data_IF_516245680235
#
_entry.id   IF_516245680235
#
_cell.length_a   1.000
_cell.length_b   1.000
_cell.length_c   1.000
_cell.angle_alpha   90.00
_cell.angle_beta   90.00
_cell.angle_gamma   90.00
#
_symmetry.space_group_name_H-M   'P 1'
#
loop_
_entity.id
_entity.type
_entity.pdbx_description
1 polymer ?
#
# COMPACT_ATOMS: atom_id res chain seq x y z
N UNK A 1 -31.72 8.39 -34.73
CA UNK A 1 -31.15 7.93 -33.78
C UNK A 1 -29.73 7.63 -33.59
N UNK A 2 -29.21 8.86 -32.23
CA UNK A 2 -27.80 8.93 -32.17
C UNK A 2 -26.82 8.04 -30.95
N UNK A 3 -26.53 7.80 -31.23
CA UNK A 3 -25.37 6.16 -30.96
C UNK A 3 -24.63 6.56 -29.85
N UNK A 4 -24.80 6.67 -28.77
CA UNK A 4 -23.99 7.49 -27.84
C UNK A 4 -23.21 6.03 -27.74
N UNK A 5 -22.08 6.43 -27.07
CA UNK A 5 -20.49 5.59 -27.11
C UNK A 5 -20.62 4.60 -25.89
N UNK A 6 -20.63 3.46 -25.84
CA UNK A 6 -20.69 2.64 -25.02
C UNK A 6 -19.13 2.76 -24.32
N UNK A 7 -19.31 3.87 -23.32
CA UNK A 7 -17.95 3.75 -22.59
C UNK A 7 -17.58 2.04 -22.13
N UNK A 8 -16.35 1.43 -22.05
CA UNK A 8 -15.94 0.01 -21.88
C UNK A 8 -15.62 0.63 -20.56
N UNK A 9 -16.41 0.43 -19.51
CA UNK A 9 -15.78 0.64 -18.20
C UNK A 9 -15.35 -0.48 -17.92
N UNK A 10 -13.86 -0.31 -17.77
CA UNK A 10 -12.97 -1.71 -17.41
C UNK A 10 -13.69 -2.16 -15.83
N UNK A 11 -14.56 -2.41 -15.44
CA UNK A 11 -14.61 -3.28 -14.10
C UNK A 11 -13.27 -3.07 -13.18
N UNK A 12 -13.25 -2.48 -12.08
CA UNK A 12 -11.82 -2.50 -11.18
C UNK A 12 -12.43 -4.33 -10.37
N UNK A 13 -10.89 -4.92 -11.10
CA UNK A 13 -11.01 -6.35 -10.39
C UNK A 13 -10.68 -6.35 -8.99
N UNK A 14 -10.11 -5.29 -8.19
CA UNK A 14 -9.73 -5.47 -7.18
C UNK A 14 -10.31 -5.26 -6.02
N UNK A 15 -11.74 -5.33 -5.89
CA UNK A 15 -12.53 -4.84 -4.81
C UNK A 15 -12.73 -5.67 -3.90
N UNK A 16 -12.28 -5.30 -2.70
CA UNK A 16 -12.11 -6.30 -1.63
C UNK A 16 -13.60 -6.23 -1.10
N UNK A 17 -13.54 -7.41 0.54
CA UNK A 17 -14.99 -7.38 0.92
C UNK A 17 -14.49 -6.55 2.22
N UNK A 18 -15.28 -5.49 2.61
CA UNK A 18 -15.58 -4.82 3.50
C UNK A 18 -15.98 -4.71 5.00
N UNK A 19 -15.78 -4.29 6.00
CA UNK A 19 -16.24 -4.38 7.30
C UNK A 19 -18.01 -4.92 7.19
N UNK A 20 -18.34 -6.31 7.93
CA UNK A 20 -19.44 -6.65 7.77
C UNK A 20 -19.65 -7.89 6.75
N UNK A 21 -19.01 -7.86 5.86
CA UNK A 21 -18.35 -8.38 5.02
C UNK A 21 -17.80 -9.79 5.09
N UNK A 22 -18.07 -11.42 4.85
CA UNK A 22 -17.69 -12.89 5.22
C UNK A 22 -16.25 -11.80 4.67
N UNK A 23 -15.13 -12.47 5.51
CA UNK A 23 -13.38 -12.72 5.27
C UNK A 23 -12.78 -13.73 6.04
N UNK A 24 -11.79 -13.92 4.94
CA UNK A 24 -11.17 -15.39 5.81
C UNK A 24 -9.93 -14.83 6.82
N UNK A 25 -10.33 -14.76 8.34
CA UNK A 25 -10.01 -13.94 9.56
C UNK A 25 -8.70 -14.15 9.99
N UNK A 26 -8.14 -15.47 9.66
CA UNK A 26 -7.00 -16.07 9.87
C UNK A 26 -6.30 -15.38 9.07
N UNK A 27 -6.74 -15.42 7.69
CA UNK A 27 -5.76 -14.87 6.61
C UNK A 27 -5.70 -13.78 7.11
N UNK A 28 -6.47 -13.12 7.16
CA UNK A 28 -6.58 -11.30 7.50
C UNK A 28 -5.78 -11.07 8.53
N UNK A 29 -5.36 -11.55 9.39
CA UNK A 29 -4.81 -11.60 10.71
C UNK A 29 -3.14 -11.80 10.35
N UNK A 30 -3.01 -13.19 9.47
CA UNK A 30 -1.41 -13.33 8.87
C UNK A 30 -1.28 -12.03 8.52
N UNK A 31 -2.18 -11.35 7.78
CA UNK A 31 -1.49 -10.34 6.26
C UNK A 31 -1.05 -8.93 7.05
N UNK A 32 -2.17 -8.67 8.25
CA UNK A 32 -1.88 -7.89 9.37
C UNK A 32 -0.21 -7.68 9.95
N UNK A 33 -0.37 -9.21 10.80
CA UNK A 33 1.15 -9.45 11.51
C UNK A 33 2.44 -9.02 10.33
N UNK A 34 2.13 -9.54 9.05
CA UNK A 34 3.55 -9.56 8.09
C UNK A 34 3.55 -8.35 7.51
N UNK A 35 2.60 -7.54 7.30
CA UNK A 35 2.13 -6.47 7.44
C UNK A 35 2.86 -4.94 8.20
N UNK A 36 2.95 -5.26 9.16
CA UNK A 36 3.33 -4.53 10.38
C UNK A 36 4.91 -4.41 10.74
N UNK A 37 5.08 -6.27 10.67
CA UNK A 37 6.66 -6.08 10.62
C UNK A 37 7.56 -5.37 9.32
N UNK A 38 6.93 -5.58 8.60
CA UNK A 38 7.31 -4.80 6.90
C UNK A 38 7.29 -3.23 6.79
N UNK A 39 6.55 -2.90 7.82
CA UNK A 39 6.48 -1.11 8.10
C UNK A 39 6.97 -1.22 9.86
N UNK A 40 8.21 -1.13 10.13
CA UNK A 40 8.11 -0.70 11.53
C UNK A 40 7.59 0.62 12.14
N UNK A 41 7.25 0.75 13.02
CA UNK A 41 7.38 2.46 13.62
C UNK A 41 8.55 2.46 14.17
N UNK A 42 8.59 3.92 14.34
CA UNK A 42 9.56 4.73 15.00
C UNK A 42 9.11 4.78 16.53
N UNK A 43 8.30 4.78 17.03
CA UNK A 43 7.82 4.34 18.39
C UNK A 43 6.27 3.71 18.21
N UNK A 44 6.51 2.72 19.05
CA UNK A 44 4.73 1.92 19.42
C UNK A 44 5.06 2.00 21.17
N UNK A 45 3.41 1.95 21.55
CA UNK A 45 3.00 1.78 22.27
C UNK A 45 1.92 0.91 22.50
N UNK A 46 2.12 -0.35 23.57
CA UNK A 46 1.00 -0.72 23.56
C UNK A 46 -0.44 -0.76 24.63
N UNK A 47 -1.67 -0.57 23.94
CA UNK A 47 -3.18 -0.52 24.91
C UNK A 47 -3.94 -1.68 25.27
N UNK A 48 -3.70 -2.86 26.01
CA UNK A 48 -4.43 -3.99 25.79
C UNK A 48 -3.73 -4.57 24.90
N UNK A 49 -4.92 -4.99 23.66
CA UNK A 49 -4.45 -5.56 22.47
C UNK A 49 -4.23 -4.53 21.37
N UNK A 50 -4.20 -3.27 21.56
CA UNK A 50 -3.89 -2.33 20.42
C UNK A 50 -2.54 -1.83 20.54
N UNK A 51 -2.05 -1.59 19.54
CA UNK A 51 -1.12 -1.01 19.08
C UNK A 51 -0.50 0.07 18.37
N UNK A 52 -0.45 1.11 19.23
CA UNK A 52 -0.63 2.71 18.73
C UNK A 52 1.14 2.67 18.30
N UNK A 53 0.57 3.37 17.28
CA UNK A 53 1.77 3.74 16.30
C UNK A 53 2.51 4.95 15.60
N UNK A 54 3.49 5.68 15.81
CA UNK A 54 3.76 6.93 15.16
C UNK A 54 5.53 6.78 14.39
N UNK A 55 5.48 7.32 13.57
CA UNK A 55 6.38 7.29 12.11
C UNK A 55 6.62 8.63 11.68
N UNK A 56 6.74 9.74 12.33
CA UNK A 56 6.73 11.57 12.48
C UNK A 56 5.87 11.55 11.02
N UNK A 57 4.58 11.18 10.72
CA UNK A 57 3.72 11.19 10.16
C UNK A 57 4.00 10.95 8.68
N UNK A 58 4.92 10.13 8.10
CA UNK A 58 5.39 9.42 6.97
C UNK A 58 3.89 8.65 6.28
N UNK A 59 3.53 7.76 7.06
CA UNK A 59 2.38 7.34 6.16
C UNK A 59 0.92 7.19 7.05
N UNK A 60 -0.38 6.81 6.76
CA UNK A 60 -1.05 6.65 7.37
C UNK A 60 -1.18 5.29 8.34
N UNK A 61 -0.26 4.82 7.35
CA UNK A 61 0.22 3.00 8.17
C UNK A 61 0.86 3.34 9.43
N UNK A 62 1.73 3.90 9.51
CA UNK A 62 3.05 3.89 10.36
C UNK A 62 2.62 5.16 11.52
N UNK A 63 1.23 6.09 11.20
CA UNK A 63 0.86 7.09 12.14
C UNK A 63 -0.82 6.11 12.48
N UNK A 64 -1.18 5.43 12.75
CA UNK A 64 -2.42 4.89 13.24
C UNK A 64 -2.46 3.68 14.19
N UNK A 65 -3.31 4.01 15.39
CA UNK A 65 -3.71 2.34 15.87
C UNK A 65 -4.04 1.38 14.80
N UNK A 66 -3.15 0.24 15.59
CA UNK A 66 -3.87 -1.33 15.21
C UNK A 66 -4.79 -2.03 16.35
N UNK A 67 -5.67 -1.81 15.87
CA UNK A 67 -6.67 -2.59 16.33
C UNK A 67 -6.97 -4.05 16.79
N UNK A 68 -5.81 -5.07 16.92
CA UNK A 68 -5.82 -5.99 16.65
C UNK A 68 -6.67 -7.31 17.54
N UNK A 69 -6.44 -6.54 18.79
CA UNK A 69 -7.15 -7.29 20.34
C UNK A 69 -7.70 -6.53 21.11
N UNK A 70 -8.43 -7.23 22.25
CA UNK A 70 -9.26 -6.96 23.31
C UNK A 70 -8.59 -5.82 23.65
N UNK A 71 -9.13 -4.61 24.29
CA UNK A 71 -8.96 -3.21 24.79
C UNK A 71 -9.88 -3.62 26.63
N UNK A 72 -9.16 -2.85 27.76
CA UNK A 72 -10.43 -2.55 28.61
C UNK A 72 -11.72 -1.88 28.48
N UNK A 73 -11.52 -0.33 28.78
CA UNK A 73 -12.82 -0.14 28.38
C UNK A 73 -12.33 0.87 27.14
N UNK A 74 -13.15 1.18 25.81
CA UNK A 74 -12.61 1.40 24.42
C UNK A 74 -12.41 2.72 25.22
N UNK A 75 -13.36 4.01 25.48
CA UNK A 75 -12.87 5.42 25.87
C UNK A 75 -11.70 6.07 26.49
N UNK A 76 -11.37 4.95 27.75
CA UNK A 76 -9.95 5.01 28.48
C UNK A 76 -8.84 4.63 27.12
N UNK A 77 -9.31 3.61 26.14
CA UNK A 77 -8.16 3.54 25.83
C UNK A 77 -7.91 4.54 24.40
N UNK A 78 -9.35 5.38 23.98
CA UNK A 78 -8.88 6.71 23.34
C UNK A 78 -8.48 7.91 23.76
N UNK A 79 -8.68 7.90 24.87
CA UNK A 79 -7.69 9.10 25.81
C UNK A 79 -6.70 9.21 25.83
N UNK A 80 -5.73 7.01 26.09
CA UNK A 80 -4.71 7.21 25.45
C UNK A 80 -4.63 7.63 24.23
N UNK A 81 -5.26 7.05 23.49
CA UNK A 81 -4.51 7.27 22.14
C UNK A 81 -4.49 8.84 21.91
N UNK A 82 -5.69 9.69 22.40
CA UNK A 82 -5.39 11.18 21.84
C UNK A 82 -4.42 11.58 22.86
N UNK A 83 -3.80 11.08 23.91
CA UNK A 83 -2.73 11.87 24.43
C UNK A 83 -1.53 11.57 23.64
N UNK A 84 -1.32 10.17 23.31
CA UNK A 84 -0.04 9.63 22.33
C UNK A 84 0.25 10.11 20.98
N UNK A 85 -0.71 11.01 20.32
CA UNK A 85 -0.97 11.18 19.18
C UNK A 85 -0.60 12.89 19.48
N UNK A 86 -1.38 13.62 20.29
CA UNK A 86 -1.12 15.03 20.68
C UNK A 86 0.14 15.13 21.21
N UNK A 87 1.01 14.26 21.83
CA UNK A 87 2.34 14.26 21.73
C UNK A 87 3.27 14.22 20.64
N UNK A 88 3.01 13.77 19.80
CA UNK A 88 3.37 13.40 18.47
C UNK A 88 2.85 14.97 17.51
N UNK A 89 2.08 15.65 17.53
CA UNK A 89 1.75 16.40 16.89
C UNK A 89 0.64 16.09 15.62
N UNK A 90 0.06 14.51 16.19
CA UNK A 90 -0.32 14.31 14.91
C UNK A 90 -2.40 13.93 15.42
N UNK A 91 -3.27 14.15 15.01
CA UNK A 91 -4.16 13.63 15.18
C UNK A 91 -4.31 12.49 15.43
N UNK A 92 -5.26 11.98 16.26
CA UNK A 92 -5.75 10.22 16.30
C UNK A 92 -5.84 9.77 15.30
N UNK A 93 -5.39 8.71 14.80
CA UNK A 93 -6.30 7.50 13.84
C UNK A 93 -6.06 6.20 14.27
N UNK A 94 -7.18 5.39 13.99
CA UNK A 94 -7.23 4.12 13.97
C UNK A 94 -7.11 3.32 12.78
N UNK A 95 -6.48 2.58 12.74
CA UNK A 95 -7.25 1.52 11.55
C UNK A 95 -7.67 0.86 11.56
N UNK A 96 -8.74 0.69 10.65
CA UNK A 96 -10.37 0.21 10.63
C UNK A 96 -10.43 -1.61 9.70
N UNK A 97 -10.06 -2.70 10.11
CA UNK A 97 -10.20 -3.75 9.41
C UNK A 97 -11.45 -5.05 9.84
N UNK A 98 -12.09 -5.77 8.70
CA UNK A 98 -13.15 -6.60 9.42
C UNK A 98 -12.79 -7.65 10.31
N UNK A 99 -11.38 -7.75 11.03
CA UNK A 99 -10.89 -8.32 12.27
C UNK A 99 -10.63 -7.34 13.10
N UNK A 100 -10.88 -6.34 13.09
CA UNK A 100 -10.54 -5.53 14.42
C UNK A 100 -11.28 -5.47 15.45
N UNK A 101 -10.63 -5.27 16.93
CA UNK A 101 -11.59 -5.65 17.88
C UNK A 101 -11.40 -4.65 19.13
N UNK A 102 -12.16 -4.08 19.97
CA UNK A 102 -13.24 -5.22 20.07
C UNK A 102 -14.06 -5.01 19.36
N UNK A 103 -15.31 -5.42 18.61
CA UNK A 103 -16.18 -4.95 17.73
C UNK A 103 -17.24 -4.31 17.84
N UNK A 104 -17.17 -3.52 19.35
CA UNK A 104 -17.81 -2.39 19.64
C UNK A 104 -17.19 -0.73 19.14
N UNK A 105 -16.05 -1.20 18.55
CA UNK A 105 -14.92 -0.01 18.20
C UNK A 105 -15.82 0.73 16.86
N UNK A 106 -16.50 0.63 16.65
CA UNK A 106 -17.43 1.34 14.91
C UNK A 106 -18.15 2.16 15.77
N UNK A 107 -18.99 1.35 16.47
CA UNK A 107 -20.18 2.72 17.34
C UNK A 107 -19.62 3.26 18.38
N UNK A 108 -18.44 3.27 19.03
CA UNK A 108 -17.49 4.35 19.76
C UNK A 108 -17.14 4.95 18.98
N UNK A 109 -16.10 4.98 18.01
CA UNK A 109 -15.68 6.13 16.83
C UNK A 109 -16.52 6.77 16.37
N UNK A 110 -18.08 6.13 15.73
CA UNK A 110 -19.05 7.12 15.73
C UNK A 110 -18.95 8.33 16.29
N UNK A 111 -19.71 7.72 17.48
CA UNK A 111 -19.89 8.45 19.12
C UNK A 111 -18.58 9.62 19.09
N UNK A 112 -17.37 9.23 18.83
CA UNK A 112 -16.39 10.36 19.07
C UNK A 112 -16.02 10.74 18.09
N UNK A 113 -16.59 11.05 16.95
CA UNK A 113 -16.76 11.67 15.82
C UNK A 113 -15.46 11.79 14.87
N UNK A 114 -14.81 10.51 14.77
CA UNK A 114 -13.77 9.72 13.71
C UNK A 114 -14.34 9.52 12.70
N UNK A 115 -14.03 10.42 11.71
CA UNK A 115 -14.36 10.54 10.16
C UNK A 115 -13.73 8.76 9.43
N UNK A 116 -14.41 8.59 8.18
CA UNK A 116 -13.59 7.46 7.90
C UNK A 116 -12.90 8.10 6.55
N UNK A 117 -11.55 7.72 6.31
CA UNK A 117 -10.70 8.46 5.29
C UNK A 117 -9.79 6.59 4.43
N UNK A 118 -10.08 7.15 3.03
CA UNK A 118 -8.92 6.50 2.17
C UNK A 118 -9.22 5.17 2.62
N UNK A 119 -10.15 3.93 2.05
CA UNK A 119 -10.42 2.90 1.46
C UNK A 119 -9.26 2.03 1.04
N UNK A 120 -8.22 1.07 1.33
CA UNK A 120 -7.10 0.46 1.39
C UNK A 120 -7.76 -1.09 0.88
N UNK A 121 -7.51 -1.69 -0.25
CA UNK A 121 -7.76 -3.18 -0.55
C UNK A 121 -6.00 -3.79 -0.10
N UNK A 122 -6.46 -4.99 0.20
CA UNK A 122 -5.58 -5.84 0.86
C UNK A 122 -5.53 -7.34 -0.41
N UNK A 123 -4.81 -7.43 -1.34
CA UNK A 123 -4.49 -8.50 -2.18
C UNK A 123 -3.40 -9.30 -2.02
N UNK A 124 -3.70 -10.34 -2.65
CA UNK A 124 -2.69 -11.50 -2.55
C UNK A 124 -2.56 -12.41 -3.98
N UNK A 125 -1.16 -12.29 -4.59
CA UNK A 125 -1.04 -13.38 -5.17
C UNK A 125 -0.07 -14.72 -5.34
N UNK A 126 -0.36 -15.58 -6.06
CA UNK A 126 0.71 -16.32 -6.21
C UNK A 126 1.90 -15.86 -6.97
N UNK A 127 3.13 -15.99 -6.48
CA UNK A 127 4.50 -16.05 -7.04
C UNK A 127 4.70 -16.44 -8.06
N UNK A 128 5.06 -17.95 -8.16
CA UNK A 128 4.27 -18.92 -9.51
C UNK A 128 3.60 -18.38 -10.34
N UNK A 129 2.13 -18.00 -10.12
CA UNK A 129 1.37 -17.20 -11.21
C UNK A 129 1.74 -16.07 -11.65
N UNK A 130 2.51 -15.20 -10.58
CA UNK A 130 2.84 -13.79 -10.93
C UNK A 130 3.73 -13.74 -12.27
N UNK A 131 4.81 -15.20 -11.82
CA UNK A 131 5.92 -15.72 -13.06
C UNK A 131 5.08 -16.12 -14.16
N UNK A 132 4.28 -16.83 -14.34
CA UNK A 132 3.60 -17.23 -15.17
C UNK A 132 2.67 -16.25 -16.35
N UNK A 133 2.07 -15.12 -15.82
CA UNK A 133 1.80 -14.08 -16.54
C UNK A 133 2.57 -13.13 -16.74
N UNK A 134 3.96 -12.93 -16.30
CA UNK A 134 5.26 -12.09 -16.84
C UNK A 134 5.69 -12.83 -17.75
N UNK A 135 5.82 -14.01 -18.01
CA UNK A 135 5.95 -14.84 -19.09
C UNK A 135 5.04 -14.22 -20.54
N UNK A 136 4.40 -14.36 -20.36
CA UNK A 136 2.77 -14.58 -21.51
C UNK A 136 2.25 -13.15 -21.63
N UNK A 137 2.87 -11.97 -21.05
CA UNK A 137 2.57 -10.42 -21.22
C UNK A 137 3.63 -9.61 -22.48
N UNK A 138 4.91 -10.56 -22.33
CA UNK A 138 5.40 -10.59 -23.61
C UNK A 138 5.56 -11.00 -24.84
N UNK A 139 5.43 -10.22 -25.51
CA UNK A 139 5.29 -10.52 -27.20
C UNK A 139 6.94 -10.76 -27.23
N UNK A 140 7.35 -11.71 -27.51
CA UNK A 140 8.25 -12.74 -28.11
C UNK A 140 9.89 -12.68 -27.35
N UNK A 141 10.06 -12.54 -25.71
CA UNK A 141 11.38 -12.95 -25.63
C UNK A 141 10.92 -13.34 -23.94
N UNK A 142 11.03 -14.26 -23.87
CA UNK A 142 11.53 -15.12 -22.13
C UNK A 142 12.98 -14.38 -21.34
N UNK A 143 12.23 -13.42 -20.65
CA UNK A 143 13.13 -13.25 -19.56
C UNK A 143 13.82 -14.42 -18.76
N UNK A 144 14.78 -14.82 -19.26
CA UNK A 144 15.49 -15.72 -18.06
C UNK A 144 15.27 -15.46 -16.61
N UNK A 145 15.16 -16.38 -15.86
CA UNK A 145 14.73 -15.65 -14.33
C UNK A 145 15.87 -15.16 -14.19
N UNK A 146 15.43 -13.56 -13.85
CA UNK A 146 16.97 -12.80 -13.43
C UNK A 146 17.61 -13.60 -12.19
N UNK A 147 18.64 -14.13 -12.97
CA UNK A 147 19.43 -15.16 -11.81
C UNK A 147 19.97 -14.25 -10.46
N UNK A 148 20.61 -14.57 -9.65
CA UNK A 148 21.76 -13.66 -8.54
C UNK A 148 22.13 -12.68 -9.08
N UNK A 149 22.04 -12.28 -10.01
CA UNK A 149 22.77 -10.93 -11.11
C UNK A 149 22.38 -9.84 -10.28
N UNK A 150 22.91 -8.85 -9.88
CA UNK A 150 22.37 -7.05 -9.29
C UNK A 150 21.51 -7.07 -10.49
N UNK A 151 22.19 -7.19 -11.89
CA UNK A 151 21.52 -6.26 -13.10
C UNK A 151 20.78 -7.04 -13.91
N UNK A 152 19.58 -6.60 -14.33
CA UNK A 152 18.89 -7.55 -15.39
C UNK A 152 18.23 -6.48 -16.31
N UNK A 153 18.28 -6.95 -17.98
CA UNK A 153 17.46 -6.09 -19.07
C UNK A 153 16.80 -6.74 -19.27
N UNK A 154 15.68 -6.40 -19.49
CA UNK A 154 14.60 -6.91 -20.45
C UNK A 154 13.83 -5.45 -20.81
N UNK A 155 13.63 -6.23 -22.42
CA UNK A 155 12.42 -4.79 -23.60
C UNK A 155 12.78 -3.76 -23.26
N UNK A 156 14.15 -3.36 -23.45
CA UNK A 156 14.69 -1.70 -23.22
C UNK A 156 14.53 -1.29 -21.39
N UNK A 157 14.11 -2.08 -20.72
CA UNK A 157 14.32 -1.82 -19.13
C UNK A 157 15.61 -2.58 -18.68
N UNK A 158 16.52 -1.54 -18.07
CA UNK A 158 17.79 -1.87 -17.07
C UNK A 158 16.76 -1.83 -15.69
N UNK A 159 17.17 -3.18 -15.11
CA UNK A 159 16.92 -3.41 -13.29
C UNK A 159 17.92 -3.22 -12.53
N UNK A 160 18.22 -2.53 -11.51
CA UNK A 160 19.10 -2.60 -10.48
C UNK A 160 18.61 -3.06 -9.56
N UNK A 161 18.66 -4.40 -8.72
CA UNK A 161 18.68 -4.49 -7.58
C UNK A 161 19.62 -4.27 -6.27
N UNK A 162 18.84 -3.40 -5.24
CA UNK A 162 19.56 -2.78 -4.40
C UNK A 162 19.31 -3.22 -2.94
N UNK A 163 20.27 -3.43 -2.12
CA UNK A 163 19.94 -3.85 -0.77
C UNK A 163 19.37 -2.51 0.39
N UNK A 164 19.63 -1.70 0.07
CA UNK A 164 19.24 -0.29 0.57
C UNK A 164 18.73 0.85 -0.27
N UNK A 165 18.22 1.72 -0.02
CA UNK A 165 17.64 3.21 -0.72
C UNK A 165 19.11 4.10 -1.28
N UNK A 166 19.04 4.37 -1.55
CA UNK A 166 20.42 5.50 -2.17
C UNK A 166 19.53 6.74 -2.70
N UNK A 167 19.98 7.89 -2.80
CA UNK A 167 19.50 8.98 -3.46
C UNK A 167 18.98 9.13 -4.94
N UNK A 168 19.28 8.84 -5.80
CA UNK A 168 18.39 8.11 -7.07
C UNK A 168 17.24 7.34 -6.93
N UNK A 169 17.17 6.26 -5.88
CA UNK A 169 16.08 5.82 -5.54
C UNK A 169 14.94 6.52 -5.29
N UNK A 170 15.34 7.47 -4.19
CA UNK A 170 14.21 8.24 -3.05
C UNK A 170 14.06 9.09 -3.76
N UNK A 171 14.75 9.67 -5.15
CA UNK A 171 14.16 10.94 -6.42
C UNK A 171 13.53 10.46 -7.36
N UNK A 172 13.31 9.27 -7.52
CA UNK A 172 12.30 8.69 -8.10
C UNK A 172 11.34 8.36 -7.36
N UNK A 173 11.36 7.82 -6.17
CA UNK A 173 10.04 7.67 -5.65
C UNK A 173 9.43 8.89 -4.76
N UNK A 174 10.48 9.99 -4.40
CA UNK A 174 9.70 11.53 -4.57
C UNK A 174 8.91 12.10 -5.15
N UNK A 175 9.34 11.84 -6.51
CA UNK A 175 8.21 12.15 -7.64
C UNK A 175 7.13 11.77 -7.82
N UNK A 176 6.41 10.85 -6.88
CA UNK A 176 5.04 9.91 -7.27
C UNK A 176 4.99 9.77 -5.80
N UNK A 177 5.45 9.65 -4.40
CA UNK A 177 5.20 9.45 -3.13
C UNK A 177 5.32 10.52 -2.32
N UNK A 178 4.42 11.40 -1.59
CA UNK A 178 4.69 12.08 -0.98
C UNK A 178 5.42 11.66 0.22
N UNK A 179 5.04 10.45 0.97
CA UNK A 179 6.19 9.69 2.05
C UNK A 179 7.52 9.72 1.98
N UNK A 180 7.62 10.02 0.51
CA UNK A 180 9.40 10.24 0.05
C UNK A 180 9.85 11.58 -0.55
N UNK A 181 9.15 12.43 -0.61
CA UNK A 181 9.33 13.72 -0.97
C UNK A 181 9.57 14.64 0.19
N UNK A 182 8.11 15.21 0.80
CA UNK A 182 7.68 15.62 2.04
C UNK A 182 8.29 15.11 3.38
N UNK A 183 8.13 14.07 3.34
CA UNK A 183 8.02 13.07 4.80
C UNK A 183 9.45 12.30 5.00
N UNK A 184 10.33 12.38 4.26
CA UNK A 184 11.58 12.12 4.08
C UNK A 184 12.32 11.22 5.57
N UNK A 185 12.27 11.85 6.34
CA UNK A 185 12.88 11.91 7.22
C UNK A 185 12.32 10.44 8.23
N UNK A 186 10.73 10.66 8.67
CA UNK A 186 9.98 9.35 8.82
C UNK A 186 9.76 7.92 8.31
N UNK A 187 10.45 8.28 6.89
CA UNK A 187 10.25 6.79 5.81
C UNK A 187 11.82 6.46 6.17
N UNK A 188 12.85 7.08 6.00
CA UNK A 188 14.02 6.73 5.70
C UNK A 188 14.19 6.32 7.86
N UNK A 189 13.72 6.92 8.51
CA UNK A 189 13.70 5.77 10.07
C UNK A 189 12.78 4.17 10.00
N UNK A 190 11.64 4.83 9.39
CA UNK A 190 11.02 3.40 9.28
C UNK A 190 12.00 2.41 8.22
N UNK A 191 12.26 2.71 7.12
CA UNK A 191 13.53 1.74 6.44
C UNK A 191 14.49 1.30 7.36
N UNK A 192 15.13 2.69 8.41
CA UNK A 192 16.36 2.21 9.09
C UNK A 192 15.95 0.84 10.69
N UNK A 193 14.80 1.24 10.31
CA UNK A 193 13.85 0.08 11.79
C UNK A 193 13.83 -1.30 11.03
N UNK A 194 13.28 -1.43 9.80
CA UNK A 194 13.39 -3.12 9.36
C UNK A 194 14.29 -3.71 9.47
N UNK A 195 13.95 -5.24 10.59
CA UNK A 195 14.69 -6.27 10.59
C UNK A 195 14.67 -7.21 9.31
N UNK A 196 13.60 -7.45 8.63
CA UNK A 196 13.22 -8.32 8.13
C UNK A 196 14.08 -7.89 6.67
N UNK A 197 14.66 -9.18 5.75
CA UNK A 197 14.81 -9.26 4.44
C UNK A 197 14.28 -8.39 3.20
N UNK A 198 14.97 -7.68 2.83
CA UNK A 198 14.21 -6.24 1.94
C UNK A 198 14.85 -6.30 0.62
N UNK A 199 14.89 -5.65 -0.55
CA UNK A 199 15.03 -5.01 -1.18
C UNK A 199 14.58 -4.42 -1.95
N UNK A 200 15.62 -3.65 -3.13
CA UNK A 200 14.47 -2.12 -3.63
C UNK A 200 15.37 -2.13 -5.17
N UNK A 201 14.09 -2.12 -6.13
CA UNK A 201 14.59 -2.05 -7.45
C UNK A 201 14.32 -0.80 -7.79
N UNK A 202 15.35 -0.28 -8.57
CA UNK A 202 15.35 0.97 -9.62
C UNK A 202 15.28 0.31 -11.20
N UNK A 203 14.55 0.65 -11.78
CA UNK A 203 14.19 0.58 -13.42
C UNK A 203 14.41 1.39 -14.08
N UNK A 204 15.77 1.35 -15.20
CA UNK A 204 16.07 2.28 -15.85
C UNK A 204 15.39 2.30 -17.20
N UNK A 205 14.70 3.51 -18.27
CA UNK A 205 13.97 2.92 -19.33
C UNK A 205 14.85 4.02 -19.80
N UNK A 206 15.88 3.55 -21.29
CA UNK A 206 16.48 3.80 -22.05
C UNK A 206 17.66 5.19 -21.06
N UNK A 207 18.16 4.54 -20.08
CA UNK A 207 19.48 4.71 -19.55
C UNK A 207 18.85 6.13 -18.30
N UNK A 208 17.30 5.80 -17.98
CA UNK A 208 17.16 7.08 -17.14
C UNK A 208 16.49 6.28 -16.20
N UNK A 209 16.94 6.85 -14.81
CA UNK A 209 15.82 6.23 -13.58
C UNK A 209 14.67 6.71 -13.55
N UNK A 210 13.44 5.91 -13.55
CA UNK A 210 11.88 6.08 -14.33
C UNK A 210 11.00 5.40 -13.44
N UNK A 211 11.32 4.34 -13.03
CA UNK A 211 10.76 3.56 -11.75
C UNK A 211 11.26 3.08 -10.51
N UNK A 212 10.91 2.93 -9.12
CA UNK A 212 11.36 2.12 -8.70
C UNK A 212 10.14 1.05 -7.57
N UNK A 213 10.31 0.25 -6.89
CA UNK A 213 9.61 -0.85 -6.08
C UNK A 213 10.60 -1.14 -4.68
N UNK A 214 10.15 -1.50 -3.71
CA UNK A 214 10.70 -2.41 -2.55
C UNK A 214 9.61 -3.68 -2.18
N UNK A 215 10.26 -4.69 -2.23
CA UNK A 215 10.19 -5.92 -1.16
C UNK A 215 10.70 -6.10 -0.02
N UNK A 216 9.61 -6.80 0.71
CA UNK A 216 10.26 -7.77 1.99
C UNK A 216 10.03 -8.68 1.85
N UNK A 217 10.61 -9.66 2.32
CA UNK A 217 10.43 -11.30 2.65
C UNK A 217 10.01 -11.53 4.05
N UNK A 218 8.68 -12.01 4.34
CA UNK A 218 8.92 -12.84 5.68
C UNK A 218 7.71 -14.05 5.92
N UNK A 219 8.77 -15.32 6.09
CA UNK A 219 8.45 -16.50 6.07
C UNK A 219 7.76 -16.79 4.52
N UNK A 220 6.85 -17.41 4.37
CA UNK A 220 6.30 -17.42 3.09
C UNK A 220 6.09 -16.34 2.22
N UNK A 221 5.25 -14.70 2.62
CA UNK A 221 5.31 -13.81 1.99
C UNK A 221 6.58 -12.97 1.72
N UNK A 222 6.21 -12.23 0.28
CA UNK A 222 6.43 -11.15 -0.37
C UNK A 222 5.60 -9.84 -0.18
N UNK A 223 5.84 -8.80 0.71
CA UNK A 223 5.48 -7.95 1.13
C UNK A 223 6.00 -6.81 -0.36
N UNK A 224 5.00 -6.33 -1.00
CA UNK A 224 5.02 -5.51 -2.07
C UNK A 224 4.68 -3.78 -1.72
N UNK A 225 5.98 -2.56 -1.40
CA UNK A 225 5.89 -1.32 -1.17
C UNK A 225 6.34 -0.40 -1.98
N UNK A 226 6.13 0.81 -2.21
CA UNK A 226 6.77 1.91 -2.62
C UNK A 226 7.02 1.58 -4.03
N UNK A 227 5.87 1.29 -4.82
CA UNK A 227 5.86 1.18 -6.04
C UNK A 227 5.51 2.38 -7.11
N UNK A 228 6.40 2.89 -7.73
CA UNK A 228 6.74 4.65 -7.88
C UNK A 228 6.47 4.14 -9.76
N UNK A 229 6.04 5.20 -10.10
CA UNK A 229 6.75 5.78 -11.60
C UNK A 229 6.34 6.73 -12.47
N UNK A 230 7.55 7.38 -12.69
CA UNK A 230 7.55 9.24 -13.04
C UNK A 230 6.30 8.84 -14.36
N UNK A 231 5.54 10.15 -14.48
CA UNK A 231 4.89 10.28 -15.18
C UNK A 231 4.91 10.16 -16.95
N UNK A 232 6.45 10.37 -17.04
CA UNK A 232 6.88 10.24 -18.19
C UNK A 232 6.86 8.55 -18.78
N UNK A 233 7.06 7.52 -17.69
CA UNK A 233 7.43 6.19 -18.29
C UNK A 233 6.19 5.68 -17.56
N UNK A 234 5.17 6.15 -17.79
CA UNK A 234 3.85 5.25 -17.88
C UNK A 234 3.44 4.95 -19.25
N UNK A 235 2.32 3.85 -18.72
CA UNK A 235 2.20 2.76 -20.05
C UNK A 235 3.51 2.37 -20.57
N UNK A 236 4.41 2.40 -20.59
CA UNK A 236 6.04 1.52 -20.65
C UNK A 236 5.95 0.40 -20.70
N UNK A 237 5.69 0.33 -19.26
CA UNK A 237 5.92 -1.54 -18.89
C UNK A 237 6.62 -1.52 -17.34
N UNK A 238 7.53 -0.31 -17.00
CA UNK A 238 8.54 -0.01 -16.16
C UNK A 238 8.02 -0.72 -14.56
N UNK A 239 6.98 -0.21 -14.37
CA UNK A 239 5.86 -1.21 -12.96
C UNK A 239 5.81 -2.51 -13.45
N UNK A 240 5.67 -3.23 -13.77
CA UNK A 240 5.76 -4.45 -14.44
C UNK A 240 7.01 -4.91 -14.16
N UNK A 241 7.63 -4.57 -15.03
CA UNK A 241 9.45 -5.38 -14.74
C UNK A 241 9.42 -5.35 -13.06
N UNK A 242 9.56 -3.89 -12.60
CA UNK A 242 10.15 -3.41 -11.12
C UNK A 242 9.42 -4.57 -10.52
N UNK A 243 7.78 -5.31 -10.45
CA UNK A 243 7.19 -6.07 -9.81
C UNK A 243 7.95 -7.72 -10.33
N UNK A 244 8.18 -7.65 -11.36
CA UNK A 244 8.98 -8.83 -11.91
C UNK A 244 9.82 -8.84 -11.11
N UNK A 245 10.74 -7.88 -10.93
CA UNK A 245 12.37 -8.23 -10.70
C UNK A 245 12.27 -8.15 -8.97
N UNK A 246 11.15 -7.76 -8.05
CA UNK A 246 10.65 -8.29 -6.54
C UNK A 246 10.24 -9.73 -6.74
N UNK A 247 9.21 -9.97 -7.17
CA UNK A 247 8.90 -11.40 -7.33
C UNK A 247 10.00 -12.72 -7.45
N UNK A 248 11.07 -12.03 -8.48
CA UNK A 248 12.36 -13.17 -8.82
C UNK A 248 12.96 -13.19 -7.37
N UNK A 249 13.47 -12.10 -7.10
CA UNK A 249 14.62 -11.93 -5.67
C UNK A 249 13.41 -12.79 -4.67
N UNK A 250 12.55 -12.44 -4.93
CA UNK A 250 11.46 -13.06 -3.18
C UNK A 250 11.72 -14.55 -3.31
N UNK A 251 11.48 -15.05 -4.65
CA UNK A 251 11.11 -16.42 -4.85
C UNK A 251 12.49 -17.12 -4.25
N UNK A 252 13.85 -16.44 -4.88
CA UNK A 252 15.47 -16.72 -4.40
C UNK A 252 15.47 -16.82 -2.74
N UNK A 253 14.62 -15.89 -1.96
CA UNK A 253 14.66 -15.98 -0.73
C UNK A 253 13.37 -16.54 -0.19
N UNK A 254 13.15 -17.61 -0.80
CA UNK A 254 11.85 -18.60 -0.01
C UNK A 254 10.57 -18.49 -0.21
N UNK A 255 10.40 -17.39 -0.19
CA UNK A 255 8.47 -16.99 -0.68
C UNK A 255 7.96 -17.45 -1.97
N UNK A 256 6.83 -18.05 -1.63
CA UNK A 256 5.82 -18.55 -2.51
C UNK A 256 4.69 -17.56 -2.88
N UNK A 257 4.19 -16.90 -1.77
CA UNK A 257 3.36 -16.11 -1.77
C UNK A 257 3.53 -14.15 -1.98
N UNK A 258 2.83 -13.20 -2.34
CA UNK A 258 2.73 -11.93 -2.55
C UNK A 258 2.01 -11.79 -1.88
N UNK A 259 1.46 -10.29 -1.28
CA UNK A 259 1.10 -9.34 -0.85
C UNK A 259 1.06 -7.89 -0.91
N UNK A 260 0.08 -7.32 -1.24
CA UNK A 260 0.20 -5.24 -1.04
C UNK A 260 -1.07 -4.98 -0.79
N UNK A 261 -0.86 -3.49 -0.07
CA UNK A 261 -1.79 -2.81 -0.06
C UNK A 261 -2.15 -1.68 -1.12
N UNK A 262 -3.13 -1.49 -1.41
CA UNK A 262 -3.67 -0.38 -2.63
C UNK A 262 -4.85 0.25 -2.76
N UNK A 263 -4.91 1.99 -2.32
CA UNK A 263 -5.91 2.38 -2.48
C UNK A 263 -6.42 2.57 -3.07
N UNK A 264 -7.71 2.64 -3.37
CA UNK A 264 -8.99 2.77 -4.44
C UNK A 264 -8.69 3.79 -6.02
N UNK A 265 -7.99 4.73 -5.18
CA UNK A 265 -7.56 5.67 -6.19
C UNK A 265 -7.18 5.78 -6.84
N UNK A 266 -5.65 4.69 -6.97
CA UNK A 266 -4.92 3.97 -7.71
C UNK A 266 -5.07 3.08 -8.53
N UNK A 267 -5.68 3.92 -9.43
CA UNK A 267 -6.57 3.33 -10.53
C UNK A 267 -5.24 2.60 -11.64
N UNK A 268 -4.21 2.74 -11.59
CA UNK A 268 -3.18 2.12 -12.71
C UNK A 268 -3.01 1.82 -12.18
N UNK A 269 -1.85 1.47 -10.70
CA UNK A 269 -1.58 0.27 -10.16
C UNK A 269 -3.11 -0.84 -9.92
N UNK A 270 -4.11 -0.59 -9.81
CA UNK A 270 -4.68 -1.78 -9.82
C UNK A 270 -5.09 -2.23 -10.69
N UNK A 271 -4.81 -2.12 -11.87
CA UNK A 271 -5.50 -2.75 -13.05
C UNK A 271 -3.91 -3.55 -13.32
N UNK A 272 -2.23 -2.63 -13.18
CA UNK A 272 -1.03 -3.87 -12.69
C UNK A 272 -1.50 -5.07 -12.53
N UNK A 273 -1.86 -4.63 -10.89
CA UNK A 273 -1.96 -5.68 -9.90
C UNK A 273 -2.61 -6.68 -10.08
N UNK A 274 -4.49 -6.62 -10.82
CA UNK A 274 -5.07 -7.51 -11.33
C UNK A 274 -4.77 -8.34 -12.45
N UNK A 275 -3.57 -7.65 -13.49
CA UNK A 275 -3.25 -8.40 -14.64
C UNK A 275 -2.51 -9.02 -14.34
N UNK A 276 -1.55 -9.08 -13.36
CA UNK A 276 -0.45 -10.30 -12.38
C UNK A 276 -1.16 -10.66 -11.67
N UNK A 277 -2.49 -11.27 -11.45
CA UNK A 277 -3.30 -12.53 -10.80
C UNK A 277 -3.28 -12.25 -9.09
N UNK A 278 -3.16 -10.68 -8.74
CA UNK A 278 -3.31 -10.11 -7.44
C UNK A 278 -4.82 -10.38 -7.60
N UNK A 279 -5.70 -10.84 -6.13
CA UNK A 279 -6.97 -11.14 -5.63
C UNK A 279 -7.27 -10.04 -4.31
N UNK A 280 -8.03 -9.85 -4.15
CA UNK A 280 -8.56 -9.09 -3.02
C UNK A 280 -8.76 -9.83 -1.85
N UNK A 281 -8.43 -9.63 -0.51
CA UNK A 281 -8.33 -10.57 0.73
C UNK A 281 -9.43 -9.71 1.67
N UNK A 282 -9.34 -8.18 1.80
CA UNK A 282 -10.01 -7.68 2.95
C UNK A 282 -9.75 -6.38 2.69
N UNK A 283 -10.59 -5.19 3.10
CA UNK A 283 -10.65 -4.05 2.64
C UNK A 283 -10.63 -3.50 4.21
N UNK A 284 -9.55 -2.26 4.42
CA UNK A 284 -9.46 -1.51 5.61
C UNK A 284 -9.18 -0.09 5.13
N UNK A 285 -9.41 0.54 6.34
CA UNK A 285 -9.80 2.34 6.42
C UNK A 285 -9.20 2.73 7.53
N UNK A 286 -9.02 4.21 7.87
CA UNK A 286 -8.78 4.85 8.65
C UNK A 286 -9.54 5.46 9.09
N UNK A 287 -9.90 5.89 10.26
CA UNK A 287 -10.65 6.54 11.31
C UNK A 287 -10.72 7.53 11.79
N UNK A 288 -10.42 8.71 11.30
CA UNK A 288 -9.57 9.85 12.09
C UNK A 288 -10.42 10.81 12.46
N UNK A 289 -9.79 11.31 13.85
CA UNK A 289 -10.57 12.68 14.80
C UNK A 289 -9.79 13.39 14.44
N UNK A 290 -10.47 14.52 13.35
CA UNK A 290 -9.86 15.84 12.72
C UNK A 290 -10.35 17.23 14.26
N UNK A 291 -9.12 18.22 14.82
CA UNK A 291 -9.31 18.92 15.77
C UNK A 291 -10.73 19.83 15.06
N UNK A 292 -11.45 20.08 16.35
CA UNK A 292 -12.51 20.96 15.94
C UNK A 292 -11.84 22.42 15.52
N UNK A 293 -12.20 22.43 14.17
CA UNK A 293 -11.92 23.98 13.64
C UNK A 293 -11.36 23.72 11.88
N UNK A 294 -11.07 22.65 11.28
CA UNK A 294 -10.86 23.20 9.82
C UNK A 294 -11.68 21.73 8.91
N UNK A 295 -12.82 22.29 8.42
CA UNK A 295 -13.95 21.66 7.63
C UNK A 295 -13.28 20.99 6.38
N UNK A 296 -13.16 19.44 6.56
CA UNK A 296 -12.67 18.81 5.81
C UNK A 296 -13.20 19.14 4.48
N UNK A 297 -11.53 19.33 3.74
CA UNK A 297 -12.10 19.63 2.18
C UNK A 297 -13.17 18.52 1.53
N UNK A 298 -14.00 19.05 1.20
CA UNK A 298 -15.62 17.96 0.49
C UNK A 298 -14.58 17.10 -0.44
N UNK A 299 -14.55 16.02 -0.77
CA UNK A 299 -14.55 15.74 -2.09
C UNK A 299 -15.17 16.00 -3.57
N UNK A 300 -14.54 16.24 -4.84
CA UNK A 300 -14.81 17.26 -6.02
C UNK A 300 -16.06 16.77 -6.17
N UNK A 301 -17.33 17.53 -5.54
CA UNK A 301 -18.28 17.59 -6.60
C UNK A 301 -18.42 17.78 -8.01
N UNK A 302 -18.63 16.62 -8.42
CA UNK A 302 -18.71 16.61 -10.11
C UNK A 302 -19.51 17.71 -10.52
N UNK A 303 -19.00 18.83 -11.23
CA UNK A 303 -19.86 19.77 -11.86
C UNK A 303 -20.44 19.41 -12.74
N UNK A 304 -21.15 18.30 -13.07
CA UNK A 304 -22.24 18.35 -13.73
C UNK A 304 -23.71 19.41 -13.74
N UNK A 305 -23.56 20.48 -14.69
CA UNK A 305 -24.71 21.63 -14.92
C UNK A 305 -24.43 22.00 -16.73
N UNK A 306 -25.00 21.22 -17.38
CA UNK A 306 -25.28 21.38 -18.82
C UNK A 306 -26.96 22.25 -18.37
N UNK A 307 -27.07 23.23 -19.31
CA UNK A 307 -28.54 23.50 -19.59
C UNK A 307 -28.49 25.39 -19.87
N UNK A 308 -27.84 25.54 -21.38
CA UNK A 308 -29.07 26.20 -22.31
C UNK A 308 -29.00 27.51 -21.86
N UNK A 309 -28.07 28.53 -22.93
CA UNK A 309 -29.30 29.83 -23.84
C UNK A 309 -30.12 30.39 -23.31
N UNK A 310 -30.01 31.62 -23.98
CA UNK A 310 -30.43 31.84 -25.60
C UNK A 310 -29.39 31.72 -26.74
#
# INVERSE_FOLDING_TARGET
MVTEPVGNSVQDALVAPTVGEPVDGDLSRELEDVAHRAWPPLREQRVGGWVLRESAGSSRRGNSVWARGDVGDIADALDTVGQFYATAGLPPTVQITPVSMPSAIHEVLDAAGFDDTGPTDVCIADLGEIGERLVVGATGNVPARPGSSRTAAVNGHRTILLDTVGDTWLDVAGQVLATFAGQRTGTLGVLANLTMPAAYVLCMVDGVPMAVGRGTVDGDWLGVYSMATVPAARGRGAARTVLARLAAWAVDAGASRAYLQVEQTSTAARRLYAALGFRPVYRYSYRRLHAAGVPGTPPHERRCASLQRP
#
